data_IF_588237296362
#
_entry.id   IF_588237296362
#
_cell.length_a   1.000
_cell.length_b   1.000
_cell.length_c   1.000
_cell.angle_alpha   90.00
_cell.angle_beta   90.00
_cell.angle_gamma   90.00
#
_symmetry.space_group_name_H-M   'P 1'
#
loop_
_entity.id
_entity.type
_entity.pdbx_description
1 polymer ?
#
# COMPACT_ATOMS: atom_id res chain seq x y z
N UNK A 1 -37.14 24.49 5.84
CA UNK A 1 -38.22 23.42 6.17
C UNK A 1 -38.46 22.80 4.76
N UNK A 2 -37.77 22.26 4.01
CA UNK A 2 -37.85 21.36 2.31
C UNK A 2 -39.34 20.65 3.08
N UNK A 3 -40.89 20.80 2.21
CA UNK A 3 -41.80 20.18 2.07
C UNK A 3 -41.29 19.16 1.51
N UNK A 4 -40.96 17.72 2.69
CA UNK A 4 -41.57 16.32 1.56
C UNK A 4 -42.89 16.55 1.06
N UNK A 5 -42.58 16.36 -0.33
CA UNK A 5 -43.56 16.20 -1.35
C UNK A 5 -43.72 14.83 -1.15
N UNK A 6 -44.43 13.94 -0.40
CA UNK A 6 -45.18 12.56 -0.34
C UNK A 6 -46.38 12.85 -1.36
N UNK A 7 -46.28 11.99 -2.66
CA UNK A 7 -47.83 11.94 -3.19
C UNK A 7 -48.58 10.86 -2.77
N UNK A 8 -49.94 11.55 -2.18
CA UNK A 8 -51.24 10.65 -2.28
C UNK A 8 -51.04 9.27 -2.22
N UNK A 9 -51.83 8.25 -1.74
CA UNK A 9 -51.75 6.90 -2.69
C UNK A 9 -53.00 7.31 -3.53
N UNK A 10 -54.20 8.14 -3.80
CA UNK A 10 -54.66 8.20 -4.76
C UNK A 10 -54.22 8.94 -6.10
N UNK A 11 -52.99 9.68 -5.93
CA UNK A 11 -51.74 9.90 -7.16
C UNK A 11 -51.34 8.97 -7.50
N UNK A 12 -50.64 8.33 -6.48
CA UNK A 12 -50.01 7.01 -7.08
C UNK A 12 -50.60 5.89 -7.24
N UNK A 13 -51.71 6.07 -7.26
CA UNK A 13 -52.97 4.97 -8.01
C UNK A 13 -53.07 4.95 -9.39
N UNK A 14 -53.20 6.44 -9.50
CA UNK A 14 -53.72 7.35 -10.84
C UNK A 14 -52.59 7.19 -11.82
N UNK A 15 -50.95 6.92 -11.17
CA UNK A 15 -49.80 7.33 -12.02
C UNK A 15 -49.73 6.03 -12.11
N UNK A 16 -49.19 4.86 -11.36
CA UNK A 16 -49.17 3.36 -11.41
C UNK A 16 -50.34 2.76 -12.56
N UNK A 17 -51.08 3.53 -13.03
CA UNK A 17 -51.89 2.47 -14.07
C UNK A 17 -51.35 2.88 -15.47
N UNK A 18 -50.62 3.93 -15.68
CA UNK A 18 -49.73 4.48 -16.74
C UNK A 18 -48.10 4.01 -16.83
N UNK A 19 -48.00 3.21 -15.66
CA UNK A 19 -46.23 2.94 -15.47
C UNK A 19 -46.33 1.48 -16.36
N UNK A 20 -45.81 0.92 -17.38
CA UNK A 20 -45.69 -0.12 -18.13
C UNK A 20 -45.41 -1.47 -17.63
N UNK A 21 -46.77 -2.20 -17.71
CA UNK A 21 -46.12 -3.68 -16.45
C UNK A 21 -45.05 -4.21 -16.88
N UNK A 22 -44.64 -5.11 -16.17
CA UNK A 22 -43.70 -6.55 -16.40
C UNK A 22 -43.57 -7.29 -17.87
N UNK A 23 -44.64 -7.49 -18.05
CA UNK A 23 -45.78 -7.87 -19.35
C UNK A 23 -45.76 -7.46 -20.32
N UNK A 24 -45.11 -5.35 -20.68
CA UNK A 24 -45.77 -5.24 -21.82
C UNK A 24 -44.70 -5.33 -22.68
N UNK A 25 -45.07 -6.06 -23.63
CA UNK A 25 -44.23 -6.54 -24.85
C UNK A 25 -43.05 -5.65 -25.31
N UNK A 26 -43.05 -4.78 -24.95
CA UNK A 26 -41.84 -3.30 -24.89
C UNK A 26 -40.72 -3.54 -24.17
N UNK A 27 -41.01 -3.81 -22.90
CA UNK A 27 -40.37 -4.08 -21.47
C UNK A 27 -39.80 -5.81 -22.03
N UNK A 28 -40.91 -6.25 -22.10
CA UNK A 28 -40.01 -7.64 -22.81
C UNK A 28 -38.76 -7.88 -23.47
N UNK A 29 -39.03 -7.28 -24.56
CA UNK A 29 -38.01 -6.89 -25.31
C UNK A 29 -37.20 -6.31 -25.03
N UNK A 30 -36.90 -5.32 -24.10
CA UNK A 30 -36.01 -4.26 -23.94
C UNK A 30 -34.97 -5.33 -22.47
N UNK A 31 -35.89 -5.89 -21.72
CA UNK A 31 -35.12 -6.73 -20.58
C UNK A 31 -34.50 -8.51 -21.22
N UNK A 32 -35.04 -9.09 -22.55
CA UNK A 32 -34.42 -9.50 -23.61
C UNK A 32 -33.18 -9.47 -24.32
N UNK A 33 -33.49 -7.75 -24.62
CA UNK A 33 -31.88 -7.51 -25.05
C UNK A 33 -30.92 -7.06 -24.48
N UNK A 34 -31.26 -7.04 -23.12
CA UNK A 34 -30.34 -6.27 -21.75
C UNK A 34 -29.83 -7.53 -21.47
N UNK A 35 -30.80 -8.64 -21.46
CA UNK A 35 -29.79 -9.93 -21.04
C UNK A 35 -29.40 -10.56 -22.05
N UNK A 36 -29.64 -10.59 -23.22
CA UNK A 36 -28.51 -11.15 -24.46
C UNK A 36 -27.36 -10.37 -24.35
N UNK A 37 -27.28 -9.14 -24.05
CA UNK A 37 -25.98 -8.22 -24.21
C UNK A 37 -25.07 -8.42 -22.71
N UNK A 38 -26.06 -8.70 -21.75
CA UNK A 38 -25.24 -8.88 -20.56
C UNK A 38 -24.23 -10.88 -20.69
N UNK A 39 -25.27 -11.04 -21.58
CA UNK A 39 -24.63 -12.29 -21.52
C UNK A 39 -23.32 -13.19 -23.04
N UNK A 40 -23.83 -11.95 -23.80
CA UNK A 40 -22.22 -11.62 -25.07
C UNK A 40 -21.27 -11.13 -23.90
N UNK A 41 -21.18 -9.95 -23.16
CA UNK A 41 -20.20 -9.76 -22.10
C UNK A 41 -19.89 -11.03 -21.56
N UNK A 42 -20.28 -11.61 -20.97
CA UNK A 42 -19.81 -12.57 -20.41
C UNK A 42 -19.06 -13.76 -20.94
N UNK A 43 -19.48 -14.05 -22.38
CA UNK A 43 -18.93 -14.64 -23.31
C UNK A 43 -17.76 -14.49 -23.26
N UNK A 44 -17.17 -13.05 -23.66
CA UNK A 44 -16.32 -12.10 -24.25
C UNK A 44 -15.15 -12.11 -23.23
N UNK A 45 -15.31 -11.96 -21.86
CA UNK A 45 -14.46 -12.08 -20.79
C UNK A 45 -13.47 -12.98 -21.18
N UNK A 46 -12.07 -12.32 -20.78
CA UNK A 46 -10.24 -13.35 -20.58
C UNK A 46 -10.84 -14.47 -19.76
N UNK A 47 -11.79 -14.61 -18.53
CA UNK A 47 -11.83 -16.02 -17.52
C UNK A 47 -13.09 -16.70 -18.07
N UNK A 48 -13.66 -16.46 -19.22
CA UNK A 48 -15.24 -17.03 -19.61
C UNK A 48 -14.54 -18.88 -20.07
N UNK A 49 -13.89 -19.27 -20.31
CA UNK A 49 -13.84 -20.62 -19.93
C UNK A 49 -13.21 -21.29 -19.07
N UNK A 50 -12.79 -20.54 -18.39
CA UNK A 50 -11.73 -21.01 -16.76
C UNK A 50 -13.02 -20.80 -16.32
N UNK A 51 -14.32 -19.88 -15.21
CA UNK A 51 -15.88 -20.18 -15.58
C UNK A 51 -16.86 -20.93 -15.43
N UNK A 52 -16.80 -21.33 -16.83
CA UNK A 52 -17.40 -22.55 -17.12
C UNK A 52 -16.84 -23.84 -16.83
N UNK A 53 -15.48 -23.75 -16.92
CA UNK A 53 -14.86 -25.50 -16.35
C UNK A 53 -14.85 -25.43 -14.93
N UNK A 54 -15.48 -24.91 -13.92
CA UNK A 54 -15.38 -24.63 -12.38
C UNK A 54 -16.04 -25.39 -11.80
N UNK A 55 -15.66 -26.13 -11.10
CA UNK A 55 -16.45 -27.30 -10.33
C UNK A 55 -17.13 -26.65 -8.98
N UNK A 56 -17.88 -27.78 -8.88
CA UNK A 56 -19.38 -27.09 -8.01
C UNK A 56 -18.57 -26.66 -6.75
N UNK A 57 -17.85 -27.07 -6.05
CA UNK A 57 -16.77 -26.85 -4.95
C UNK A 57 -16.00 -25.44 -5.24
N UNK A 58 -15.89 -24.97 -6.63
CA UNK A 58 -15.17 -23.65 -7.02
C UNK A 58 -16.00 -22.73 -7.08
N UNK A 59 -17.49 -23.17 -7.74
CA UNK A 59 -18.53 -22.22 -7.89
C UNK A 59 -19.07 -21.53 -6.55
N UNK A 60 -19.15 -22.76 -5.73
CA UNK A 60 -19.81 -22.19 -4.26
C UNK A 60 -18.29 -21.42 -3.45
N UNK A 61 -17.33 -21.66 -3.46
CA UNK A 61 -16.04 -20.53 -3.08
C UNK A 61 -16.38 -19.42 -3.64
N UNK A 62 -16.67 -19.50 -4.94
CA UNK A 62 -16.82 -17.79 -5.60
C UNK A 62 -17.94 -17.20 -5.09
N UNK A 63 -19.07 -17.87 -5.13
CA UNK A 63 -20.46 -17.24 -4.53
C UNK A 63 -20.21 -17.11 -2.82
N UNK A 64 -19.21 -17.41 -1.97
CA UNK A 64 -18.93 -17.03 -0.72
C UNK A 64 -18.13 -15.69 -0.60
N UNK A 65 -17.32 -15.71 -1.63
CA UNK A 65 -16.36 -14.45 -1.62
C UNK A 65 -16.85 -13.23 -2.14
N UNK A 66 -17.91 -13.60 -3.35
CA UNK A 66 -18.62 -12.55 -3.58
C UNK A 66 -19.79 -11.98 -2.37
N UNK A 67 -20.40 -12.72 -2.00
CA UNK A 67 -21.20 -12.41 -0.67
C UNK A 67 -20.48 -11.45 0.41
N UNK A 68 -19.15 -11.82 0.48
CA UNK A 68 -17.95 -11.52 1.61
C UNK A 68 -18.29 -9.97 0.97
N UNK A 69 -17.43 -9.94 -0.19
CA UNK A 69 -17.24 -8.42 -1.23
C UNK A 69 -18.48 -7.49 -0.89
N UNK A 70 -19.91 -8.15 -1.09
CA UNK A 70 -20.61 -7.34 -0.92
C UNK A 70 -21.03 -6.82 0.27
N UNK A 71 -21.23 -8.01 1.51
CA UNK A 71 -21.56 -7.30 2.48
C UNK A 71 -20.22 -6.64 2.76
N UNK A 72 -19.08 -6.28 2.71
CA UNK A 72 -17.98 -5.64 2.93
C UNK A 72 -17.92 -4.44 2.63
N UNK A 73 -18.26 -4.10 0.93
CA UNK A 73 -18.68 -2.71 0.37
C UNK A 73 -19.99 -1.97 1.20
N UNK A 74 -20.94 -3.10 1.82
CA UNK A 74 -22.54 -2.01 2.45
C UNK A 74 -21.80 -1.95 4.11
N UNK A 75 -20.92 -2.86 4.25
CA UNK A 75 -20.56 -2.76 5.99
C UNK A 75 -19.09 -1.74 6.62
N UNK A 76 -18.21 -1.36 5.49
CA UNK A 76 -16.68 -1.02 6.11
C UNK A 76 -16.25 0.32 4.95
N UNK A 77 -17.05 0.25 3.38
CA UNK A 77 -16.56 0.95 2.76
C UNK A 77 -18.20 2.10 2.87
N UNK A 78 -18.70 2.18 3.17
CA UNK A 78 -19.79 2.99 3.38
C UNK A 78 -20.37 4.79 4.29
N UNK A 79 -20.55 5.52 3.54
CA UNK A 79 -21.04 6.82 4.26
C UNK A 79 -21.37 7.02 5.76
N UNK A 80 -21.99 6.12 6.16
CA UNK A 80 -22.20 6.23 7.39
C UNK A 80 -21.00 5.92 8.01
N UNK A 81 -20.57 5.09 7.89
CA UNK A 81 -19.26 4.30 8.72
C UNK A 81 -18.16 5.78 8.97
N UNK A 82 -18.65 6.51 7.97
CA UNK A 82 -17.97 7.61 7.40
C UNK A 82 -18.42 8.99 8.73
N UNK A 83 -19.61 9.07 9.02
CA UNK A 83 -19.95 9.86 10.19
C UNK A 83 -19.90 9.77 11.37
N UNK A 84 -19.30 8.24 12.09
CA UNK A 84 -18.70 8.37 12.91
C UNK A 84 -17.31 8.83 13.27
N UNK A 85 -16.41 8.34 12.24
CA UNK A 85 -15.50 8.40 11.69
C UNK A 85 -14.99 10.06 11.38
N UNK A 86 -15.07 10.58 10.80
CA UNK A 86 -15.35 11.85 10.11
C UNK A 86 -15.67 13.03 11.61
N UNK A 87 -16.08 12.52 12.75
CA UNK A 87 -15.39 13.16 13.60
C UNK A 87 -14.88 13.11 14.19
N UNK A 88 -13.41 12.60 14.06
CA UNK A 88 -12.62 12.50 14.11
C UNK A 88 -11.08 12.88 13.19
N UNK A 89 -11.81 12.71 12.35
CA UNK A 89 -10.77 12.89 11.02
C UNK A 89 -11.25 12.83 9.65
N UNK A 90 -11.66 14.26 9.04
CA UNK A 90 -12.67 14.53 7.92
C UNK A 90 -12.13 14.06 6.74
N UNK A 91 -11.92 12.54 6.39
CA UNK A 91 -11.49 11.66 5.46
C UNK A 91 -13.30 10.91 4.88
N UNK A 92 -13.65 11.25 3.57
CA UNK A 92 -14.40 10.53 2.74
C UNK A 92 -13.40 9.02 2.34
N UNK A 93 -14.21 8.00 2.96
CA UNK A 93 -13.55 6.40 2.45
C UNK A 93 -14.44 5.81 1.52
N UNK A 94 -13.77 5.07 0.42
CA UNK A 94 -14.13 4.75 -0.49
C UNK A 94 -13.11 3.66 -0.92
N UNK A 95 -13.86 2.72 -1.57
CA UNK A 95 -13.05 1.74 -2.27
C UNK A 95 -11.71 2.18 -3.65
N UNK A 96 -10.59 2.07 -3.47
CA UNK A 96 -10.34 2.80 -4.50
C UNK A 96 -9.57 4.40 -4.19
N UNK A 97 -9.46 4.47 -2.63
CA UNK A 97 -9.21 5.67 -1.83
C UNK A 97 -7.57 5.67 -1.66
N UNK A 98 -6.76 6.41 -1.90
CA UNK A 98 -5.17 6.22 -1.41
C UNK A 98 -4.68 5.18 -0.36
N UNK A 99 -3.72 4.13 -0.81
CA UNK A 99 -3.92 2.69 -0.27
C UNK A 99 -2.95 3.20 0.82
N UNK A 100 -2.21 4.60 1.22
CA UNK A 100 -1.71 4.80 2.75
C UNK A 100 -3.22 4.76 4.02
N UNK A 101 -3.98 5.17 3.26
CA UNK A 101 -5.20 5.96 3.90
C UNK A 101 -6.50 4.47 4.17
N UNK A 102 -6.01 3.41 3.22
CA UNK A 102 -7.47 2.22 3.15
C UNK A 102 -6.80 0.94 3.90
N UNK A 103 -5.16 1.28 3.85
CA UNK A 103 -4.13 -0.13 4.73
C UNK A 103 -4.89 -0.78 5.89
N UNK A 104 -4.96 0.06 6.74
CA UNK A 104 -5.36 -0.14 8.34
C UNK A 104 -6.69 -1.24 8.52
N UNK A 105 -7.28 -0.37 7.39
CA UNK A 105 -9.07 -0.86 7.57
C UNK A 105 -8.82 -1.92 6.62
N UNK A 106 -8.48 -2.19 5.45
CA UNK A 106 -8.48 -3.07 3.97
C UNK A 106 -7.74 -4.46 5.01
N UNK A 107 -6.90 -3.93 5.41
CA UNK A 107 -5.82 -5.54 6.67
C UNK A 107 -6.86 -6.17 7.68
N UNK A 108 -7.97 -5.26 8.58
CA UNK A 108 -8.69 -6.43 8.89
C UNK A 108 -10.09 -7.09 8.09
N UNK A 109 -10.22 -6.54 7.06
CA UNK A 109 -11.60 -7.23 6.53
C UNK A 109 -11.18 -8.79 6.32
N UNK A 110 -12.30 -9.39 5.76
CA UNK A 110 -12.34 -11.08 5.41
C UNK A 110 -11.67 -11.31 3.97
N UNK A 111 -12.32 -10.06 2.75
CA UNK A 111 -11.68 -10.04 1.64
C UNK A 111 -10.34 -10.46 1.93
N UNK A 112 -9.56 -10.03 2.09
CA UNK A 112 -8.04 -9.34 2.59
C UNK A 112 -7.42 -11.17 3.23
N UNK A 113 -8.24 -10.88 4.33
CA UNK A 113 -7.53 -12.39 4.89
C UNK A 113 -7.70 -13.60 4.15
N UNK A 114 -8.63 -13.78 3.09
CA UNK A 114 -9.47 -14.77 2.00
C UNK A 114 -7.93 -14.43 0.93
N UNK A 115 -7.15 -13.12 0.50
CA UNK A 115 -6.49 -13.15 -0.11
C UNK A 115 -5.26 -13.31 -0.05
N UNK A 116 -4.64 -12.70 1.69
CA UNK A 116 -3.26 -13.33 2.04
C UNK A 116 -3.76 -14.91 1.91
N UNK A 117 -4.41 -15.91 2.04
CA UNK A 117 -3.93 -17.25 1.78
C UNK A 117 -4.28 -18.06 0.58
N UNK A 118 -4.16 -17.14 -0.31
CA UNK A 118 -4.55 -17.80 -1.70
C UNK A 118 -3.36 -18.08 -2.41
N UNK A 119 -3.11 -18.65 -3.61
CA UNK A 119 -1.93 -19.78 -3.85
C UNK A 119 -1.77 -18.60 -5.21
N UNK A 120 -1.14 -17.45 -4.99
CA UNK A 120 -0.97 -16.69 -6.16
C UNK A 120 -0.37 -17.03 -7.52
N UNK A 121 0.75 -18.12 -7.26
CA UNK A 121 1.32 -18.40 -7.94
C UNK A 121 2.38 -17.79 -8.82
N UNK A 122 3.00 -16.96 -9.25
CA UNK A 122 4.04 -16.25 -9.69
C UNK A 122 3.65 -14.56 -9.67
N UNK A 123 5.41 -14.13 -9.05
CA UNK A 123 5.05 -12.63 -9.28
C UNK A 123 6.19 -11.80 -10.49
N UNK A 124 5.73 -11.88 -11.24
CA UNK A 124 6.30 -11.57 -12.93
C UNK A 124 6.81 -10.57 -12.50
N UNK A 125 6.65 -9.35 -11.72
CA UNK A 125 6.95 -7.31 -11.98
C UNK A 125 7.40 -7.55 -10.19
N UNK A 126 8.58 -7.25 -9.93
CA UNK A 126 8.93 -6.84 -8.40
C UNK A 126 10.25 -6.05 -8.70
N UNK A 127 10.45 -4.56 -8.08
CA UNK A 127 11.45 -4.40 -8.06
C UNK A 127 12.30 -4.86 -6.46
N UNK A 128 13.26 -5.56 -6.70
CA UNK A 128 13.57 -6.04 -5.34
C UNK A 128 14.12 -5.34 -3.80
N UNK A 129 14.54 -4.63 -3.87
CA UNK A 129 14.97 -3.63 -3.15
C UNK A 129 13.81 -2.93 -1.97
N UNK A 130 12.71 -3.18 -2.54
CA UNK A 130 11.59 -2.65 -1.67
C UNK A 130 10.48 -3.77 -1.70
N UNK A 131 10.92 -5.27 -1.57
CA UNK A 131 10.09 -6.31 -0.86
C UNK A 131 10.12 -7.16 0.53
N UNK A 132 11.32 -6.35 0.89
CA UNK A 132 11.43 -6.69 2.50
C UNK A 132 11.13 -5.59 3.29
N UNK A 133 10.38 -5.83 4.50
CA UNK A 133 10.36 -4.79 6.18
C UNK A 133 11.48 -4.12 6.28
N UNK A 134 11.51 -2.84 5.95
CA UNK A 134 12.71 -1.86 6.03
C UNK A 134 12.53 -1.95 8.20
N UNK A 135 11.63 -2.44 8.72
CA UNK A 135 12.20 -2.51 10.11
C UNK A 135 13.13 -3.30 10.31
N UNK A 136 12.98 -4.99 10.25
CA UNK A 136 13.70 -5.61 9.57
C UNK A 136 14.95 -5.47 9.36
N UNK A 137 15.18 -4.56 8.29
CA UNK A 137 16.50 -4.43 7.46
C UNK A 137 17.38 -3.54 8.46
N UNK A 138 16.95 -2.27 9.43
CA UNK A 138 17.38 -1.35 10.17
C UNK A 138 17.94 -1.98 11.19
N UNK A 139 16.85 -3.31 11.95
CA UNK A 139 17.95 -4.27 13.17
C UNK A 139 18.81 -4.94 12.87
N UNK A 140 18.26 -5.37 11.53
CA UNK A 140 20.16 -6.44 10.99
C UNK A 140 20.99 -5.53 10.90
N UNK A 141 20.92 -4.44 10.48
CA UNK A 141 22.01 -3.32 9.67
C UNK A 141 22.66 -2.79 11.08
N UNK A 142 22.08 -2.63 12.38
CA UNK A 142 22.56 -1.93 13.36
C UNK A 142 22.96 -2.91 14.07
N UNK A 143 22.62 -4.53 14.41
CA UNK A 143 24.05 -5.89 14.56
C UNK A 143 24.90 -5.99 14.03
N UNK A 144 25.15 -5.30 13.09
CA UNK A 144 26.21 -5.44 11.90
C UNK A 144 27.44 -5.17 12.58
N UNK A 145 28.74 -5.70 12.74
CA UNK A 145 29.68 -5.16 13.09
C UNK A 145 30.45 -4.59 11.73
N UNK A 146 30.62 -3.46 11.90
CA UNK A 146 31.62 -2.58 11.32
C UNK A 146 30.76 -1.61 10.10
N UNK A 147 29.65 -1.66 10.43
CA UNK A 147 28.95 -1.08 9.81
C UNK A 147 28.65 0.43 10.14
N UNK A 148 29.10 1.69 9.17
CA UNK A 148 29.14 3.05 9.02
C UNK A 148 28.28 3.60 8.50
N UNK A 149 27.92 4.99 8.84
CA UNK A 149 26.92 6.12 8.16
C UNK A 149 27.96 7.04 7.17
N UNK A 150 27.69 7.74 6.29
CA UNK A 150 27.69 9.08 5.52
C UNK A 150 26.49 9.58 5.21
N UNK A 151 26.93 11.29 5.12
CA UNK A 151 26.33 11.73 4.65
C UNK A 151 26.96 13.03 3.73
N UNK A 152 26.29 13.22 2.80
CA UNK A 152 26.45 14.51 1.81
C UNK A 152 26.36 15.75 2.46
N UNK A 153 26.23 16.34 3.75
CA UNK A 153 26.26 17.25 4.52
C UNK A 153 25.80 16.82 5.92
N UNK A 154 26.15 18.01 6.56
CA UNK A 154 25.83 17.81 8.24
C UNK A 154 24.40 17.78 7.76
N UNK A 155 23.85 16.89 8.89
CA UNK A 155 22.32 16.88 9.16
C UNK A 155 22.20 17.26 10.63
N UNK A 156 22.62 18.71 10.66
CA UNK A 156 22.02 19.41 12.17
C UNK A 156 20.89 19.64 12.10
N UNK A 157 20.37 20.29 10.63
CA UNK A 157 18.87 21.12 10.31
C UNK A 157 17.83 19.87 9.88
N UNK A 158 16.55 20.44 10.35
CA UNK A 158 15.73 19.59 9.75
C UNK A 158 15.43 18.90 8.40
N UNK A 159 15.69 20.53 7.20
CA UNK A 159 16.22 20.34 5.66
C UNK A 159 16.93 19.38 6.03
N UNK A 160 18.28 19.57 6.23
CA UNK A 160 19.48 18.36 5.72
C UNK A 160 18.65 17.25 6.38
N UNK A 161 17.99 16.93 7.12
CA UNK A 161 17.92 15.68 7.37
C UNK A 161 16.25 15.28 6.59
N UNK A 162 15.72 16.20 6.12
CA UNK A 162 14.68 15.53 4.98
C UNK A 162 15.07 15.49 3.69
N UNK A 163 16.56 15.92 2.97
CA UNK A 163 16.98 16.21 1.49
C UNK A 163 18.06 15.35 1.53
N UNK A 164 18.89 14.98 2.64
CA UNK A 164 20.64 14.39 2.55
C UNK A 164 19.64 12.57 2.04
N UNK A 165 21.31 12.09 1.52
CA UNK A 165 20.90 10.70 1.12
C UNK A 165 21.83 9.97 1.93
N UNK A 166 21.35 9.91 3.12
CA UNK A 166 22.64 8.85 3.76
C UNK A 166 22.97 7.83 2.94
N UNK A 167 24.20 6.98 3.39
CA UNK A 167 24.60 6.13 2.95
C UNK A 167 25.67 5.06 3.44
N UNK A 168 25.36 4.22 3.98
CA UNK A 168 25.88 2.55 4.68
C UNK A 168 26.84 1.70 4.23
N UNK A 169 28.38 1.91 4.76
CA UNK A 169 28.62 1.19 4.39
C UNK A 169 29.41 -0.27 5.66
N UNK A 170 30.34 -1.28 4.97
CA UNK A 170 31.50 -1.56 6.18
C UNK A 170 32.84 -0.43 5.86
N UNK A 171 33.40 -0.90 6.84
CA UNK A 171 34.60 -0.07 7.14
C UNK A 171 34.79 -0.85 8.74
N UNK A 172 36.21 -0.56 7.93
CA UNK A 172 37.76 -1.13 9.20
C UNK A 172 37.83 -0.09 10.54
N UNK A 173 37.35 1.16 10.06
CA UNK A 173 38.06 2.55 11.01
C UNK A 173 36.89 3.51 10.60
N UNK A 174 36.64 4.45 11.57
CA UNK A 174 35.85 5.34 11.22
C UNK A 174 36.93 6.43 10.59
N UNK A 175 36.01 7.50 9.72
CA UNK A 175 37.12 8.30 9.15
C UNK A 175 37.36 9.60 10.43
N UNK A 176 36.37 10.05 10.87
CA UNK A 176 36.28 10.76 12.03
C UNK A 176 35.70 10.56 13.59
N UNK A 177 36.09 10.74 14.86
CA UNK A 177 35.06 11.09 16.14
C UNK A 177 34.15 11.68 15.81
N UNK A 178 33.79 13.13 14.91
CA UNK A 178 32.80 13.76 15.25
C UNK A 178 31.78 13.39 14.87
N UNK A 179 30.48 13.76 15.08
CA UNK A 179 28.87 13.53 14.97
C UNK A 179 28.49 13.79 13.47
N UNK A 180 27.57 13.19 13.14
CA UNK A 180 27.14 13.75 11.63
C UNK A 180 25.66 14.51 11.57
N UNK A 181 24.99 14.66 12.80
CA UNK A 181 24.05 15.72 13.44
C UNK A 181 24.92 16.82 13.52
N UNK A 182 26.09 17.13 13.69
CA UNK A 182 26.89 18.61 13.87
C UNK A 182 27.19 19.26 12.72
N UNK A 183 27.21 21.03 13.03
CA UNK A 183 27.39 21.74 11.29
C UNK A 183 29.00 21.62 11.00
N UNK A 184 29.54 21.11 12.10
CA UNK A 184 31.44 20.41 12.18
C UNK A 184 31.29 19.50 11.33
N UNK A 185 30.47 18.69 11.20
CA UNK A 185 30.57 17.59 9.86
C UNK A 185 31.17 17.72 8.86
N UNK A 186 31.96 16.45 8.94
CA UNK A 186 32.40 16.86 7.22
C UNK A 186 31.50 15.78 6.28
N UNK A 187 32.01 16.38 5.17
CA UNK A 187 30.48 15.38 4.03
C UNK A 187 31.95 14.74 3.64
N UNK A 188 30.55 13.14 3.47
CA UNK A 188 31.15 11.73 3.26
C UNK A 188 32.07 11.40 4.23
N UNK A 189 32.56 12.19 5.49
CA UNK A 189 33.19 11.22 6.32
C UNK A 189 32.39 10.23 7.60
N UNK A 190 32.71 8.88 7.13
CA UNK A 190 32.42 7.59 8.08
C UNK A 190 32.49 7.50 9.09
N UNK A 191 31.00 8.06 9.96
CA UNK A 191 31.31 7.71 11.39
C UNK A 191 29.99 6.38 11.41
N UNK A 192 30.90 5.38 12.87
CA UNK A 192 30.12 4.37 13.63
C UNK A 192 28.82 4.02 13.29
N UNK A 193 27.93 3.56 12.22
CA UNK A 193 26.86 3.59 12.49
C UNK A 193 25.80 3.53 14.06
N UNK A 194 26.20 2.47 14.79
CA UNK A 194 25.46 2.92 16.44
C UNK A 194 25.66 4.15 16.97
N UNK A 195 26.83 4.47 16.95
CA UNK A 195 26.85 5.62 17.42
C UNK A 195 26.22 6.88 16.59
N UNK A 196 25.77 7.21 15.53
CA UNK A 196 25.19 7.70 14.70
C UNK A 196 24.20 7.78 15.26
N UNK A 197 23.45 6.35 15.62
CA UNK A 197 22.22 6.13 15.70
C UNK A 197 21.61 6.07 17.09
N UNK A 198 22.64 5.81 18.47
CA UNK A 198 21.97 6.64 19.72
C UNK A 198 22.63 8.28 20.34
N UNK A 199 23.32 8.41 19.44
CA UNK A 199 23.46 10.20 19.11
C UNK A 199 22.29 11.13 18.65
N UNK A 200 21.71 10.30 17.82
CA UNK A 200 20.25 11.18 17.42
C UNK A 200 19.49 12.11 17.70
N UNK A 201 19.45 13.52 17.34
CA UNK A 201 18.70 14.61 18.50
C UNK A 201 17.55 14.31 18.97
N UNK A 202 16.72 14.02 18.03
CA UNK A 202 15.45 13.42 17.96
C UNK A 202 14.78 12.10 18.68
N UNK A 203 15.19 12.02 20.36
CA UNK A 203 14.85 10.20 20.45
C UNK A 203 15.89 8.77 20.31
N UNK A 204 17.14 9.65 20.17
CA UNK A 204 18.16 8.98 19.91
C UNK A 204 17.93 7.78 19.23
N UNK A 205 18.45 6.11 19.36
CA UNK A 205 18.37 5.20 18.35
C UNK A 205 16.49 5.32 18.07
N UNK A 206 15.56 5.01 19.07
CA UNK A 206 14.27 5.61 17.81
C UNK A 206 14.36 6.45 17.28
N UNK A 207 14.26 7.14 17.33
CA UNK A 207 14.28 8.56 16.52
C UNK A 207 15.10 8.22 15.22
N UNK A 208 16.15 7.98 15.46
CA UNK A 208 17.14 7.82 13.96
C UNK A 208 16.25 6.72 12.88
N UNK A 209 15.74 5.44 13.65
CA UNK A 209 14.78 4.56 12.88
C UNK A 209 13.88 5.06 12.14
N UNK A 210 13.22 5.47 13.30
CA UNK A 210 12.14 6.51 12.49
C UNK A 210 12.21 7.32 11.49
N UNK A 211 13.60 8.66 11.72
CA UNK A 211 13.87 9.14 10.59
C UNK A 211 14.19 8.30 8.91
N UNK A 212 15.30 7.03 9.96
CA UNK A 212 15.34 6.51 8.67
C UNK A 212 14.50 5.75 8.10
N UNK A 213 13.45 5.32 8.39
CA UNK A 213 12.15 4.87 7.73
C UNK A 213 11.37 5.82 6.84
N UNK A 214 11.38 6.87 7.56
CA UNK A 214 11.09 7.75 6.40
C UNK A 214 12.05 8.54 4.98
N UNK A 215 13.02 7.95 5.57
CA UNK A 215 14.37 8.08 4.04
C UNK A 215 14.17 6.67 3.23
N UNK A 216 13.35 6.05 3.42
CA UNK A 216 12.95 4.44 2.56
C UNK A 216 11.66 4.00 1.92
N UNK A 217 10.47 5.28 2.77
CA UNK A 217 9.51 5.24 2.27
C UNK A 217 9.16 6.43 2.08
N UNK A 218 7.57 6.26 1.31
CA UNK A 218 6.40 6.86 1.17
C UNK A 218 5.93 7.24 2.49
N UNK A 219 5.36 8.39 2.76
CA UNK A 219 4.41 8.50 4.03
C UNK A 219 3.12 9.46 3.44
N UNK A 220 2.44 8.98 4.38
CA UNK A 220 0.67 9.51 4.33
C UNK A 220 0.88 10.92 3.81
N UNK A 221 1.47 11.89 4.66
CA UNK A 221 1.40 13.61 4.05
C UNK A 221 2.12 13.28 2.24
N UNK A 222 2.80 12.63 1.84
CA UNK A 222 3.46 12.59 0.23
C UNK A 222 1.64 11.93 -0.63
N UNK A 223 1.16 11.54 0.31
CA UNK A 223 -0.56 10.96 -0.44
C UNK A 223 -1.27 12.34 -0.57
N UNK A 224 -1.16 13.02 0.38
CA UNK A 224 -1.96 13.92 0.23
C UNK A 224 -1.62 15.55 -0.56
N UNK A 225 -0.09 15.68 -0.64
CA UNK A 225 0.67 16.79 -1.46
C UNK A 225 0.73 16.35 -2.81
N UNK A 226 -0.39 16.22 -3.55
CA UNK A 226 -0.51 15.37 -5.07
C UNK A 226 -0.48 17.03 -6.09
N UNK A 227 -0.83 18.02 -5.09
CA UNK A 227 -0.71 19.37 -5.77
C UNK A 227 0.84 19.37 -6.52
N UNK A 228 1.69 18.80 -5.59
CA UNK A 228 3.04 19.12 -6.19
C UNK A 228 3.54 18.56 -7.21
N UNK A 229 2.57 17.47 -7.93
CA UNK A 229 2.64 16.98 -9.48
C UNK A 229 3.57 15.86 -9.36
N UNK A 230 3.49 14.82 -10.73
CA UNK A 230 4.16 13.68 -10.67
C UNK A 230 5.24 14.00 -10.39
N UNK A 231 6.19 14.93 -11.15
CA UNK A 231 8.29 14.84 -10.83
C UNK A 231 8.16 14.52 -9.31
N UNK A 232 7.43 15.52 -8.57
CA UNK A 232 7.80 15.93 -6.75
C UNK A 232 7.76 14.59 -6.42
N UNK A 233 6.62 13.15 -6.61
CA UNK A 233 6.95 12.37 -6.29
C UNK A 233 8.05 11.47 -6.40
N UNK A 234 8.29 11.28 -7.95
CA UNK A 234 9.17 10.39 -8.47
C UNK A 234 10.35 11.03 -7.80
N UNK A 235 11.00 12.26 -8.03
CA UNK A 235 12.33 12.63 -7.14
C UNK A 235 12.87 12.10 -5.67
N UNK A 236 11.42 11.79 -4.62
CA UNK A 236 11.04 11.11 -3.53
C UNK A 236 11.50 9.90 -3.71
N UNK A 237 10.99 9.79 -4.15
CA UNK A 237 10.74 8.27 -4.50
C UNK A 237 11.75 7.28 -5.07
N UNK A 238 12.55 8.30 -5.91
CA UNK A 238 13.92 7.88 -6.06
C UNK A 238 15.04 8.24 -5.08
N UNK A 239 15.12 8.91 -4.51
CA UNK A 239 15.89 9.44 -2.88
C UNK A 239 15.46 7.73 -2.37
N UNK A 240 14.71 7.60 -2.21
CA UNK A 240 14.39 6.10 -1.24
C UNK A 240 15.29 5.33 -1.79
N UNK A 241 14.89 4.69 -3.06
CA UNK A 241 15.93 3.38 -3.74
C UNK A 241 17.67 3.98 -3.34
N UNK A 242 17.89 5.45 -3.23
CA UNK A 242 19.29 5.37 -3.15
C UNK A 242 19.55 5.24 -1.68
N UNK A 243 19.13 5.54 -1.14
CA UNK A 243 19.29 5.21 1.03
C UNK A 243 19.68 3.34 0.50
N UNK A 244 17.95 2.71 0.55
CA UNK A 244 17.53 1.42 0.81
C UNK A 244 18.98 0.87 0.03
N UNK A 245 19.52 0.62 -1.69
CA UNK A 245 20.71 0.42 -2.33
C UNK A 245 21.68 0.25 -1.17
N UNK A 246 22.19 0.98 -0.58
CA UNK A 246 23.26 1.34 0.50
C UNK A 246 23.11 0.57 1.56
N UNK A 247 21.94 0.24 2.00
CA UNK A 247 21.77 -1.04 3.06
C UNK A 247 22.05 -2.40 2.33
N UNK A 248 20.94 -2.98 1.39
CA UNK A 248 20.77 -3.47 0.64
C UNK A 248 21.82 -4.52 0.54
N UNK A 249 22.91 -3.90 -0.71
CA UNK A 249 23.81 -4.29 -1.32
C UNK A 249 25.31 -4.64 -1.27
N UNK A 250 24.97 -5.06 0.39
CA UNK A 250 26.62 -5.43 1.33
C UNK A 250 26.57 -6.69 1.59
N UNK A 251 27.47 -7.90 0.90
CA UNK A 251 27.08 -8.78 0.67
C UNK A 251 26.48 -9.79 1.99
N UNK A 252 27.19 -9.73 3.66
CA UNK A 252 26.24 -9.89 4.32
C UNK A 252 24.96 -9.50 4.42
N UNK A 253 24.23 -8.03 4.20
CA UNK A 253 23.12 -8.07 4.27
C UNK A 253 22.31 -8.01 2.88
N UNK A 254 23.01 -8.36 2.34
CA UNK A 254 21.83 -8.89 0.91
C UNK A 254 21.76 -10.54 1.05
N UNK A 255 22.46 -11.44 1.71
CA UNK A 255 22.03 -12.69 2.15
C UNK A 255 21.13 -12.89 3.40
N UNK A 256 21.07 -11.79 4.11
CA UNK A 256 19.94 -11.84 5.27
C UNK A 256 18.84 -11.30 4.34
N UNK A 257 18.49 -10.17 3.64
CA UNK A 257 17.72 -9.61 2.57
C UNK A 257 17.32 -10.72 2.00
N UNK A 258 17.42 -11.33 1.47
CA UNK A 258 17.46 -12.05 0.09
C UNK A 258 16.41 -13.38 1.06
N UNK A 259 17.23 -14.33 2.23
CA UNK A 259 16.37 -15.26 3.33
C UNK A 259 15.12 -14.95 3.17
N UNK A 260 15.24 -13.41 3.97
CA UNK A 260 13.56 -12.55 4.20
C UNK A 260 12.83 -12.19 2.80
N UNK A 261 13.08 -12.38 1.98
CA UNK A 261 12.19 -11.60 0.90
C UNK A 261 11.67 -13.21 0.41
N UNK A 262 12.25 -14.41 0.26
CA UNK A 262 11.78 -15.59 -0.21
C UNK A 262 10.73 -16.35 0.81
N UNK A 263 10.78 -15.93 2.21
CA UNK A 263 10.53 -16.21 2.91
C UNK A 263 8.93 -15.38 2.79
N UNK A 264 8.68 -13.94 2.89
CA UNK A 264 7.76 -13.53 2.77
C UNK A 264 7.05 -13.84 1.05
N UNK A 265 7.52 -13.97 0.27
CA UNK A 265 6.81 -14.80 -0.90
C UNK A 265 6.12 -15.75 -0.47
N UNK A 266 6.93 -16.68 0.65
CA UNK A 266 6.35 -18.06 0.27
C UNK A 266 5.35 -18.11 1.70
N UNK A 267 5.18 -17.15 2.25
CA UNK A 267 4.31 -16.58 3.40
C UNK A 267 2.75 -16.03 2.74
N UNK A 268 3.39 -15.80 1.64
CA UNK A 268 2.14 -14.88 1.13
C UNK A 268 1.60 -15.56 -0.09
N UNK A 269 2.08 -16.85 -0.23
CA UNK A 269 1.57 -17.71 -1.33
C UNK A 269 2.33 -17.44 -2.72
N UNK A 270 3.37 -17.13 -2.76
CA UNK A 270 3.91 -17.05 -4.01
C UNK A 270 5.31 -18.01 -4.02
N UNK A 271 4.92 -18.63 -4.98
CA UNK A 271 6.08 -20.17 -5.20
C UNK A 271 6.79 -19.49 -6.70
N UNK A 272 6.88 -18.28 -7.44
CA UNK A 272 8.01 -17.97 -8.27
C UNK A 272 7.83 -16.55 -8.36
N UNK A 273 8.91 -15.94 -8.73
CA UNK A 273 9.30 -14.30 -9.03
C UNK A 273 10.31 -14.35 -9.82
N UNK A 274 9.84 -12.86 -10.45
CA UNK A 274 10.92 -12.49 -11.62
C UNK A 274 11.17 -11.08 -11.23
N UNK A 275 12.46 -10.97 -10.59
CA UNK A 275 12.74 -9.78 -9.92
C UNK A 275 13.15 -8.73 -10.97
N UNK A 276 13.65 -7.53 -10.84
CA UNK A 276 13.95 -6.35 -11.31
C UNK A 276 15.56 -6.13 -10.27
#
# INVERSE_FOLDING_TARGET
MADEHTMSNEEWEEVSQDIPSLSDPFLQQYLTGRANLMSQEQKSRTDASFRASLSPIAKRASDIVDCIRDQENDSIWTPQVEEELAQAGNECIFPGMMFMLAKDRMEKTNLWKIVRRMPKGALLHAHMDAMVNFDFLFDELLKMPGMHMCSDRPLNTEESREDAVPSFRYRTKADTDGSIWEESYKPDAFVPLPKAADEFPHGGRSGFLKWLKGRCTLSVTDTHEQHHGVDAIWVKFGKCFLVCATIIHYEPMFRIFLRELMKNLKDDGVNWAELR
#
